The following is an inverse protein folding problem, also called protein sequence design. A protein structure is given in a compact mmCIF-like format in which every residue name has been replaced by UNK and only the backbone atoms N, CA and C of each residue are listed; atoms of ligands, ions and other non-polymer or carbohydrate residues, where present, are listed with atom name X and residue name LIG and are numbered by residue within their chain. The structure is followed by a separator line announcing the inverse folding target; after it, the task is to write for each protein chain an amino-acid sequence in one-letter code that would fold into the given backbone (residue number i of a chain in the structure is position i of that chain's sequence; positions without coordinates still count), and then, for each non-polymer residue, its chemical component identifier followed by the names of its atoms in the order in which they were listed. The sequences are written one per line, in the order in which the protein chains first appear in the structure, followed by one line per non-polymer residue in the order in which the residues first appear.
data_IF_351576681898
#
_entry.id   IF_351576681898
#
_cell.length_a   1.000
_cell.length_b   1.000
_cell.length_c   1.000
_cell.angle_alpha   90.00
_cell.angle_beta   90.00
_cell.angle_gamma   90.00
#
_symmetry.space_group_name_H-M   'P 1'
#
loop_
_entity.id
_entity.type
_entity.pdbx_description
1 polymer ?
#
# COMPACT_ATOMS: atom_id res chain seq x y z
N UNK A 1 0.12 -9.01 -25.79
CA UNK A 1 0.77 -8.19 -25.27
C UNK A 1 0.14 -7.60 -24.32
N UNK A 2 0.44 -7.28 -22.58
CA UNK A 2 0.46 -6.51 -21.82
C UNK A 2 0.48 -5.19 -21.41
N UNK A 3 -0.52 -4.52 -21.22
CA UNK A 3 -0.89 -3.23 -21.10
C UNK A 3 -1.06 -2.67 -19.69
N UNK A 4 -1.03 -1.78 -19.12
CA UNK A 4 -1.49 -1.61 -18.10
C UNK A 4 -1.51 0.38 -17.52
N UNK A 5 -2.23 1.14 -16.89
CA UNK A 5 -2.26 1.90 -15.93
C UNK A 5 -1.58 1.58 -14.72
N UNK A 6 -0.72 2.64 -13.92
CA UNK A 6 -0.91 2.55 -12.40
C UNK A 6 -1.29 3.91 -11.85
N UNK A 7 -1.80 4.07 -11.05
CA UNK A 7 -2.26 5.62 -10.31
C UNK A 7 -1.82 5.68 -9.11
N UNK A 8 -2.03 7.04 -8.69
CA UNK A 8 -2.42 7.10 -7.06
C UNK A 8 -4.39 6.73 -6.79
N UNK A 9 -4.19 5.99 -5.61
CA UNK A 9 -5.94 5.55 -4.84
C UNK A 9 -6.61 6.50 -4.70
N UNK A 10 -5.82 7.99 -3.99
CA UNK A 10 -6.18 8.78 -3.54
C UNK A 10 -6.65 10.25 -4.34
N UNK A 11 -5.66 10.16 -5.05
CA UNK A 11 -5.42 11.62 -5.99
C UNK A 11 -5.78 11.09 -7.77
N UNK A 12 -5.84 9.84 -7.98
CA UNK A 12 -6.03 9.41 -9.16
C UNK A 12 -5.10 9.74 -10.25
N UNK A 13 -3.99 10.32 -9.85
CA UNK A 13 -2.86 10.92 -10.66
C UNK A 13 -2.31 10.02 -10.89
N UNK A 14 -1.29 9.75 -12.63
CA UNK A 14 -0.42 8.88 -12.75
C UNK A 14 0.71 8.99 -11.73
N UNK A 15 1.21 7.64 -11.56
CA UNK A 15 2.76 7.34 -10.58
C UNK A 15 3.67 7.01 -11.97
N UNK A 16 4.79 7.68 -12.75
CA UNK A 16 5.17 7.87 -13.12
C UNK A 16 6.75 6.81 -12.79
N UNK A 17 7.02 6.62 -11.16
CA UNK A 17 8.06 6.65 -9.79
C UNK A 17 8.04 4.80 -10.19
N UNK A 18 6.76 4.35 -10.32
CA UNK A 18 6.38 3.32 -9.75
C UNK A 18 6.96 2.40 -11.29
N UNK A 19 7.32 0.96 -10.50
CA UNK A 19 7.62 -0.04 -11.79
C UNK A 19 6.90 -0.82 -11.66
N UNK A 20 6.92 -1.81 -13.23
CA UNK A 20 5.84 -3.10 -13.42
C UNK A 20 6.25 -4.13 -13.72
N UNK A 21 6.40 -4.83 -12.86
CA UNK A 21 7.05 -6.22 -12.85
C UNK A 21 6.00 -7.32 -13.45
N UNK A 22 6.84 -7.89 -14.45
CA UNK A 22 6.40 -9.39 -14.68
C UNK A 22 6.77 -11.11 -14.16
N UNK A 23 6.39 -11.72 -13.46
CA UNK A 23 7.13 -12.55 -12.50
C UNK A 23 6.65 -14.16 -13.06
N UNK A 24 7.33 -15.22 -13.09
CA UNK A 24 7.24 -16.59 -12.99
C UNK A 24 6.28 -17.17 -11.97
N UNK A 25 5.27 -18.15 -12.38
CA UNK A 25 4.19 -18.11 -11.26
C UNK A 25 4.99 -19.53 -11.22
N UNK A 26 5.57 -20.39 -12.20
CA UNK A 26 5.95 -21.60 -11.98
C UNK A 26 7.37 -22.07 -11.62
N UNK A 27 8.28 -20.82 -11.16
CA UNK A 27 9.37 -21.07 -10.76
C UNK A 27 9.53 -20.79 -9.52
N UNK A 28 9.54 -21.10 -8.43
CA UNK A 28 10.13 -20.65 -6.85
C UNK A 28 12.07 -20.63 -6.69
N UNK A 29 12.35 -19.38 -6.94
CA UNK A 29 13.99 -19.55 -6.41
C UNK A 29 14.39 -19.96 -5.27
N UNK A 30 14.97 -20.85 -5.49
CA UNK A 30 15.79 -21.65 -3.92
C UNK A 30 16.96 -20.88 -3.64
N UNK A 31 17.64 -20.56 -4.16
CA UNK A 31 18.50 -19.14 -3.96
C UNK A 31 18.60 -18.12 -3.80
N UNK A 32 19.12 -17.44 -2.76
CA UNK A 32 19.03 -16.14 -2.17
C UNK A 32 20.26 -15.29 -3.18
N UNK A 33 20.00 -14.45 -4.62
CA UNK A 33 20.72 -13.72 -5.66
C UNK A 33 20.54 -11.97 -4.76
N UNK A 34 21.69 -11.31 -3.96
CA UNK A 34 21.19 -10.36 -3.12
C UNK A 34 21.82 -9.70 -4.46
N UNK A 35 20.52 -8.45 -5.36
CA UNK A 35 20.54 -7.60 -6.24
C UNK A 35 20.70 -5.88 -5.36
N UNK A 36 21.47 -5.59 -5.21
CA UNK A 36 21.96 -4.64 -4.23
C UNK A 36 20.83 -2.96 -4.36
N UNK A 37 20.38 -3.15 -5.98
CA UNK A 37 19.68 -1.69 -5.95
C UNK A 37 17.99 -2.55 -5.54
N UNK A 38 17.98 -3.92 -5.52
CA UNK A 38 16.42 -4.60 -5.24
C UNK A 38 16.95 -5.56 -4.20
N UNK A 39 17.11 -5.12 -2.63
CA UNK A 39 17.33 -5.82 -1.34
C UNK A 39 15.86 -6.48 -0.75
N UNK A 40 14.89 -6.07 -1.59
CA UNK A 40 13.15 -6.57 -0.94
C UNK A 40 12.96 -7.28 -2.17
N UNK A 41 12.96 -7.18 -3.64
CA UNK A 41 12.99 -7.36 -4.52
C UNK A 41 13.85 -9.36 -4.92
N UNK A 42 13.67 -10.35 -3.70
CA UNK A 42 13.82 -11.22 -3.94
C UNK A 42 12.59 -12.10 -4.41
N UNK A 43 12.00 -11.55 -6.05
CA UNK A 43 11.29 -12.05 -6.67
C UNK A 43 9.95 -12.14 -6.29
N UNK A 44 9.04 -11.04 -5.82
CA UNK A 44 7.51 -10.80 -5.24
C UNK A 44 7.08 -11.84 -4.97
N UNK A 45 7.78 -12.41 -3.16
CA UNK A 45 7.45 -14.05 -2.90
C UNK A 45 8.40 -15.44 -3.15
N UNK A 46 9.24 -14.85 -3.97
CA UNK A 46 10.03 -15.93 -3.96
C UNK A 46 10.02 -16.45 -5.45
N UNK A 47 9.42 -15.45 -6.67
CA UNK A 47 9.35 -15.92 -8.36
C UNK A 47 10.14 -15.47 -8.60
N UNK A 48 10.38 -15.71 -10.22
CA UNK A 48 11.57 -15.35 -10.78
C UNK A 48 11.27 -14.16 -11.78
N UNK A 49 11.61 -12.99 -11.62
CA UNK A 49 11.61 -11.67 -12.26
C UNK A 49 11.64 -12.03 -13.58
N UNK A 50 10.79 -12.00 -14.98
CA UNK A 50 11.00 -12.28 -15.95
C UNK A 50 11.35 -11.22 -17.12
N UNK A 51 10.08 -10.06 -16.70
CA UNK A 51 10.36 -8.82 -17.31
C UNK A 51 10.03 -7.68 -16.34
N UNK A 52 10.86 -6.33 -16.75
CA UNK A 52 10.65 -4.68 -15.60
C UNK A 52 10.29 -3.61 -16.92
N UNK A 53 9.39 -2.83 -16.82
CA UNK A 53 8.89 -2.22 -17.63
C UNK A 53 8.82 -0.86 -16.31
N UNK A 54 9.19 0.72 -16.61
CA UNK A 54 9.24 2.04 -16.20
C UNK A 54 7.81 1.93 -16.27
N UNK A 55 7.24 2.78 -15.72
CA UNK A 55 6.34 3.71 -15.81
C UNK A 55 6.53 5.17 -16.76
N UNK A 56 5.59 5.42 -17.75
CA UNK A 56 5.82 6.88 -17.64
C UNK A 56 4.92 7.98 -17.51
N UNK A 57 5.16 8.86 -18.04
CA UNK A 57 4.60 10.25 -16.77
C UNK A 57 2.73 10.20 -17.15
N UNK A 58 2.36 9.50 -18.00
CA UNK A 58 1.04 9.22 -17.61
C UNK A 58 0.78 7.54 -17.03
N UNK A 59 1.62 7.75 -16.45
CA UNK A 59 0.86 6.40 -15.81
C UNK A 59 1.01 4.64 -16.41
N UNK A 60 1.30 5.19 -17.80
CA UNK A 60 1.05 3.76 -18.39
C UNK A 60 2.53 2.77 -18.40
N UNK A 61 2.19 1.36 -18.56
CA UNK A 61 3.96 0.53 -18.92
C UNK A 61 3.22 -0.56 -20.02
N UNK A 62 4.36 -1.16 -20.63
CA UNK A 62 3.65 -2.26 -21.53
C UNK A 62 4.79 -3.27 -21.50
N UNK A 63 4.62 -4.28 -21.67
CA UNK A 63 5.62 -5.60 -21.85
C UNK A 63 4.77 -6.42 -23.10
N UNK A 64 5.84 -6.32 -23.82
CA UNK A 64 5.71 -7.48 -25.65
C UNK A 64 5.48 -8.63 -25.29
N UNK A 65 4.84 -9.54 -26.23
CA UNK A 65 4.81 -10.82 -26.38
C UNK A 65 5.71 -11.77 -25.69
N UNK A 66 5.54 -12.50 -24.00
CA UNK A 66 6.24 -13.30 -23.74
C UNK A 66 5.50 -14.68 -24.04
N UNK A 67 6.16 -15.84 -23.90
CA UNK A 67 5.40 -17.50 -24.15
C UNK A 67 4.41 -17.61 -23.28
N UNK A 68 3.52 -18.15 -24.22
CA UNK A 68 2.40 -18.79 -23.54
C UNK A 68 2.68 -19.53 -22.52
N UNK A 69 2.28 -18.88 -21.02
CA UNK A 69 2.51 -19.84 -19.93
C UNK A 69 1.87 -18.51 -18.84
N UNK A 70 1.20 -19.33 -17.47
CA UNK A 70 0.65 -18.15 -16.86
C UNK A 70 2.31 -16.65 -15.68
N UNK A 71 1.23 -16.29 -15.49
CA UNK A 71 2.57 -15.07 -15.08
C UNK A 71 1.76 -14.14 -13.63
N UNK A 72 2.50 -13.59 -12.94
CA UNK A 72 1.92 -12.45 -11.77
C UNK A 72 2.32 -11.38 -12.76
N UNK A 73 1.56 -10.30 -12.27
CA UNK A 73 2.22 -9.05 -12.71
C UNK A 73 2.02 -8.25 -11.40
N UNK A 74 2.95 -7.68 -11.45
CA UNK A 74 2.81 -6.50 -9.77
C UNK A 74 3.60 -5.22 -10.35
N UNK A 75 2.59 -4.35 -9.59
CA UNK A 75 3.79 -3.02 -9.57
C UNK A 75 4.05 -2.52 -8.38
N UNK A 76 4.90 -1.66 -8.42
CA UNK A 76 5.74 -1.35 -6.68
C UNK A 76 5.91 0.01 -7.24
N UNK A 77 5.81 0.67 -5.81
CA UNK A 77 5.84 2.36 -5.65
C UNK A 77 6.87 2.44 -4.77
N UNK A 78 8.55 2.91 -4.55
CA UNK A 78 9.09 3.06 -3.40
C UNK A 78 8.68 4.29 -2.96
N UNK A 79 8.57 4.12 -1.59
CA UNK A 79 7.75 4.90 -0.97
C UNK A 79 9.52 5.68 0.39
N UNK A 80 9.39 6.63 0.76
CA UNK A 80 10.10 6.69 2.21
C UNK A 80 9.25 7.12 3.15
N UNK A 81 9.68 5.93 4.03
CA UNK A 81 9.51 5.97 5.79
C UNK A 81 10.46 6.32 6.70
N UNK A 82 9.77 6.64 7.81
CA UNK A 82 10.58 6.98 9.06
C UNK A 82 9.82 5.82 9.78
N UNK A 83 11.32 5.08 10.62
CA UNK A 83 10.87 4.05 11.02
C UNK A 83 11.25 5.01 12.72
N UNK A 84 9.76 4.51 13.08
CA UNK A 84 10.63 5.05 14.68
C UNK A 84 10.21 3.52 15.73
N UNK A 85 11.38 3.41 15.93
CA UNK A 85 11.91 1.96 16.28
C UNK A 85 12.80 2.69 17.92
N UNK A 86 13.02 1.90 19.12
CA UNK A 86 13.60 2.15 20.57
C UNK A 86 14.46 3.21 20.82
N UNK A 87 14.11 4.84 20.41
CA UNK A 87 15.11 5.64 20.36
C UNK A 87 15.94 6.13 19.44
N UNK A 88 15.46 5.31 18.00
CA UNK A 88 16.50 5.79 16.42
C UNK A 88 15.56 6.27 15.68
N UNK A 89 15.34 7.52 15.27
CA UNK A 89 14.92 7.87 13.58
C UNK A 89 15.71 7.44 12.83
N UNK A 90 15.39 5.99 12.03
CA UNK A 90 16.13 5.48 10.93
C UNK A 90 15.37 5.89 9.85
N UNK A 91 15.90 6.71 8.63
CA UNK A 91 14.67 6.74 7.66
C UNK A 91 15.27 5.74 6.50
N UNK A 92 14.53 5.21 5.97
CA UNK A 92 14.51 4.00 5.02
C UNK A 92 13.60 4.63 3.84
N UNK A 93 12.97 3.27 2.95
CA UNK A 93 12.18 2.86 2.11
C UNK A 93 11.47 1.80 2.39
N UNK A 94 9.95 2.01 1.93
CA UNK A 94 8.97 0.95 1.92
C UNK A 94 8.69 0.87 0.75
N UNK A 95 7.50 -0.12 0.31
CA UNK A 95 7.23 -0.04 -0.69
C UNK A 95 5.49 -0.74 -0.69
N UNK A 96 4.88 -0.13 -1.78
CA UNK A 96 3.43 -0.08 -2.05
C UNK A 96 3.41 -0.55 -3.35
N UNK A 97 2.52 -1.69 -3.22
CA UNK A 97 2.39 -3.08 -4.27
C UNK A 97 0.97 -3.20 -4.29
N UNK A 98 0.89 -3.68 -5.47
CA UNK A 98 -0.50 -4.70 -5.93
C UNK A 98 -0.12 -5.45 -7.51
N UNK A 99 -1.19 -6.57 -7.30
CA UNK A 99 -0.86 -7.21 -8.09
C UNK A 99 -2.06 -8.09 -8.52
N UNK A 100 -2.17 -8.95 -9.92
CA UNK A 100 -2.93 -9.53 -10.39
C UNK A 100 -1.80 -10.93 -10.72
N UNK A 101 -2.35 -12.30 -9.39
CA UNK A 101 -1.90 -13.36 -9.38
C UNK A 101 -2.76 -13.86 -10.48
N UNK A 102 -1.91 -15.24 -11.33
CA UNK A 102 -1.85 -15.97 -12.23
C UNK A 102 -2.69 -16.07 -13.29
N UNK A 103 -2.34 -14.73 -14.32
CA UNK A 103 -2.72 -14.41 -15.42
C UNK A 103 -2.14 -15.43 -16.43
N UNK A 104 -2.99 -16.15 -17.45
CA UNK A 104 -2.66 -17.09 -18.24
C UNK A 104 -2.79 -16.10 -19.14
N UNK A 105 -1.97 -16.37 -20.62
CA UNK A 105 -1.88 -15.47 -21.88
C UNK A 105 -1.50 -16.67 -22.82
N UNK A 106 -1.71 -16.06 -23.86
CA UNK A 106 -1.60 -16.57 -25.05
C UNK A 106 -1.05 -15.77 -25.82
N UNK A 107 -0.04 -15.85 -27.25
CA UNK A 107 0.40 -14.80 -27.92
C UNK A 107 -0.68 -14.04 -28.65
N UNK A 108 -1.53 -14.44 -29.15
CA UNK A 108 -2.66 -13.56 -29.24
C UNK A 108 -3.64 -12.26 -28.34
N UNK A 109 -3.23 -12.66 -27.06
CA UNK A 109 -4.24 -11.97 -26.08
C UNK A 109 -3.58 -10.90 -25.94
N UNK A 110 -4.61 -9.94 -25.83
CA UNK A 110 -4.52 -8.45 -24.88
C UNK A 110 -4.70 -8.50 -23.56
N UNK A 111 -3.96 -7.97 -22.53
CA UNK A 111 -4.33 -7.45 -21.47
C UNK A 111 -4.11 -6.23 -20.82
N UNK A 112 -5.00 -5.69 -20.31
CA UNK A 112 -5.40 -4.19 -19.72
C UNK A 112 -5.36 -4.32 -18.54
N UNK A 113 -4.66 -3.42 -17.72
CA UNK A 113 -5.05 -3.50 -15.91
C UNK A 113 -4.66 -2.25 -15.73
N UNK A 114 -5.81 -1.41 -14.99
CA UNK A 114 -5.37 -0.54 -13.75
C UNK A 114 -4.99 -0.72 -12.44
N UNK A 115 -3.88 -0.14 -12.30
CA UNK A 115 -3.51 -0.87 -10.23
C UNK A 115 -3.51 1.00 -9.96
N UNK A 116 -4.17 0.76 -8.89
CA UNK A 116 -4.31 2.13 -7.61
C UNK A 116 -3.45 1.23 -6.53
N UNK A 117 -2.15 2.47 -6.52
CA UNK A 117 -1.47 2.13 -5.30
C UNK A 117 -1.95 3.96 -4.05
N UNK A 118 -2.03 3.67 -2.88
CA UNK A 118 -2.10 4.36 -1.99
C UNK A 118 -0.53 4.97 -1.33
N UNK A 119 -0.37 6.10 -1.97
CA UNK A 119 1.08 6.72 -2.04
C UNK A 119 0.72 8.28 -1.48
N UNK A 120 -0.11 8.63 -1.64
CA UNK A 120 -0.68 9.76 -1.28
C UNK A 120 -1.67 9.33 0.00
N UNK A 121 -1.34 9.83 1.21
CA UNK A 121 -2.47 9.28 1.93
C UNK A 121 -3.38 11.14 2.66
N UNK A 122 -4.48 10.87 2.03
CA UNK A 122 -5.77 11.87 2.71
C UNK A 122 -5.33 12.42 3.77
N UNK A 123 -5.36 11.08 5.00
CA UNK A 123 -4.92 11.94 6.30
C UNK A 123 -3.84 12.71 6.84
N UNK A 124 -2.85 12.87 6.03
CA UNK A 124 -1.67 13.87 6.19
C UNK A 124 -2.15 15.00 6.44
N UNK A 125 -3.19 16.00 5.69
CA UNK A 125 -3.80 17.06 5.60
C UNK A 125 -4.38 17.27 6.98
N UNK A 126 -4.93 16.01 7.96
CA UNK A 126 -5.09 16.51 8.98
C UNK A 126 -4.81 16.03 10.05
N UNK A 127 -3.72 15.06 9.83
CA UNK A 127 -3.35 14.30 11.33
C UNK A 127 -2.40 15.76 12.51
N UNK A 128 -2.50 16.45 12.22
CA UNK A 128 -2.26 17.78 12.79
C UNK A 128 -3.27 18.35 13.87
N UNK A 129 -4.10 18.44 13.19
CA UNK A 129 -5.83 19.03 13.43
C UNK A 129 -6.12 18.43 14.74
N UNK A 130 -6.87 19.83 15.38
CA UNK A 130 -7.47 19.26 16.77
C UNK A 130 -9.39 19.22 16.67
N UNK A 131 -9.58 19.54 15.74
CA UNK A 131 -11.00 20.16 15.23
C UNK A 131 -11.19 18.79 13.64
N UNK A 132 -12.42 19.03 13.85
CA UNK A 132 -13.04 18.28 12.49
C UNK A 132 -13.08 18.69 11.04
N UNK A 133 -12.30 18.38 9.96
CA UNK A 133 -12.54 19.03 8.92
C UNK A 133 -14.03 19.29 8.14
N UNK A 134 -14.79 18.76 8.72
CA UNK A 134 -16.47 18.53 7.90
C UNK A 134 -16.83 19.71 8.47
N UNK A 135 -17.24 19.57 9.93
CA UNK A 135 -17.97 20.11 10.81
C UNK A 135 -16.77 21.81 11.90
N UNK A 136 -15.82 21.77 11.58
CA UNK A 136 -14.62 22.67 12.41
C UNK A 136 -15.01 22.91 13.86
N UNK A 137 -15.06 21.93 14.29
CA UNK A 137 -15.60 21.25 15.99
C UNK A 137 -14.88 20.80 16.76
N UNK A 138 -14.29 20.73 17.46
CA UNK A 138 -13.54 19.80 18.04
C UNK A 138 -14.10 18.77 19.60
N UNK A 139 -15.15 19.24 20.13
CA UNK A 139 -15.75 18.76 20.97
C UNK A 139 -16.62 17.86 21.22
N UNK A 140 -16.65 17.00 20.12
CA UNK A 140 -16.59 15.74 19.49
C UNK A 140 -15.74 15.04 18.69
N UNK A 141 -14.30 15.17 19.07
CA UNK A 141 -13.37 14.74 18.02
C UNK A 141 -12.45 13.94 19.50
N UNK A 142 -11.97 12.87 18.95
CA UNK A 142 -11.82 11.56 19.73
C UNK A 142 -10.10 10.86 19.10
N UNK A 143 -9.66 10.46 19.55
CA UNK A 143 -8.25 9.59 19.14
C UNK A 143 -8.51 8.20 18.46
N UNK A 144 -8.03 8.05 17.56
CA UNK A 144 -8.25 6.44 16.38
C UNK A 144 -7.68 5.57 17.62
N UNK A 145 -8.09 4.37 18.23
CA UNK A 145 -6.69 3.32 18.81
C UNK A 145 -7.00 2.42 17.81
N UNK A 146 -5.88 1.86 17.52
CA UNK A 146 -5.77 0.50 16.44
C UNK A 146 -5.21 -0.77 17.47
N UNK A 147 -5.66 -1.84 16.67
CA UNK A 147 -4.86 -3.04 17.00
C UNK A 147 -5.80 -3.72 18.09
N UNK A 148 -5.79 -4.52 18.34
CA UNK A 148 -6.06 -5.53 19.30
C UNK A 148 -6.37 -4.83 20.54
N UNK A 149 -7.44 -4.36 21.39
CA UNK A 149 -7.46 -3.61 22.94
C UNK A 149 -7.17 -4.94 24.03
N UNK A 150 -6.32 -4.49 24.22
CA UNK A 150 -6.19 -5.09 26.32
C UNK A 150 -7.24 -4.88 27.07
N UNK A 151 -7.94 -6.23 26.92
CA UNK A 151 -8.69 -6.41 28.33
C UNK A 151 -8.18 -6.45 29.54
N UNK A 152 -8.88 -5.44 30.70
CA UNK A 152 -8.71 -5.65 31.82
C UNK A 152 -9.09 -7.17 32.55
N UNK A 153 -9.08 -7.30 33.88
CA UNK A 153 -9.37 -8.60 34.42
C UNK A 153 -10.81 -8.90 34.41
N UNK A 154 -11.58 -7.64 34.10
CA UNK A 154 -12.81 -8.05 34.19
C UNK A 154 -13.26 -8.02 32.85
N UNK A 155 -12.32 -7.70 31.55
CA UNK A 155 -13.17 -7.85 30.20
C UNK A 155 -13.42 -6.64 30.12
N UNK A 156 -12.79 -5.47 30.21
CA UNK A 156 -12.91 -4.29 30.31
C UNK A 156 -12.21 -3.43 29.31
N UNK A 157 -11.88 -3.07 28.30
CA UNK A 157 -11.07 -2.05 27.15
C UNK A 157 -10.62 -1.14 28.28
N UNK A 158 -9.36 -0.78 28.71
CA UNK A 158 -8.69 0.38 30.10
C UNK A 158 -9.17 2.17 29.16
N UNK A 159 -9.79 2.70 29.98
CA UNK A 159 -10.30 3.99 29.33
C UNK A 159 -12.25 4.30 29.03
N UNK A 160 -12.24 5.10 28.84
CA UNK A 160 -14.02 5.40 29.09
C UNK A 160 -14.32 4.96 27.58
N UNK A 161 -15.23 4.21 27.00
CA UNK A 161 -15.68 4.06 25.48
C UNK A 161 -15.83 4.98 25.08
N UNK A 162 -16.00 6.65 25.42
CA UNK A 162 -16.56 7.71 24.83
C UNK A 162 -15.43 8.66 24.42
N UNK A 163 -14.34 8.08 25.02
CA UNK A 163 -12.56 8.77 24.83
C UNK A 163 -12.08 8.47 23.78
N UNK A 164 -12.45 7.39 22.91
CA UNK A 164 -11.89 6.85 21.93
C UNK A 164 -12.48 6.44 21.14
N UNK A 165 -12.42 6.07 19.34
CA UNK A 165 -12.82 5.19 18.72
C UNK A 165 -12.34 4.19 17.79
N UNK A 166 -12.34 3.08 18.02
CA UNK A 166 -11.50 1.65 17.96
C UNK A 166 -11.66 1.51 15.99
N UNK A 167 -10.37 1.47 15.58
CA UNK A 167 -9.55 1.97 14.16
C UNK A 167 -9.61 0.65 13.78
N UNK A 168 -9.84 -0.48 14.38
CA UNK A 168 -9.98 -2.03 13.81
C UNK A 168 -8.39 -2.42 14.15
N UNK A 169 -8.33 -3.77 13.74
CA UNK A 169 -6.57 -5.02 14.08
C UNK A 169 -5.95 -4.08 12.97
N UNK A 170 -5.96 -4.21 11.54
CA UNK A 170 -4.88 -4.01 10.95
C UNK A 170 -5.01 -2.01 10.43
N UNK A 171 -3.51 -2.05 11.08
CA UNK A 171 -2.71 -0.89 10.68
C UNK A 171 -2.47 -0.48 9.88
N UNK A 172 -2.48 0.79 8.59
CA UNK A 172 -1.75 0.99 7.27
C UNK A 172 -0.94 1.72 8.11
N UNK A 173 0.25 1.18 8.62
CA UNK A 173 1.45 1.86 9.06
C UNK A 173 1.29 3.48 9.05
N UNK A 174 1.45 4.06 7.15
CA UNK A 174 1.60 5.32 6.57
C UNK A 174 0.26 5.92 6.36
N UNK A 175 -0.70 5.42 6.26
CA UNK A 175 -2.04 5.93 6.14
C UNK A 175 -3.06 5.54 6.41
N UNK A 176 -3.15 5.62 8.30
CA UNK A 176 -4.52 5.55 8.55
C UNK A 176 -4.92 6.96 9.06
N UNK A 177 -6.22 6.85 9.20
CA UNK A 177 -6.74 8.30 10.13
C UNK A 177 -6.01 8.23 11.38
N UNK A 178 -6.24 9.04 12.54
CA UNK A 178 -5.82 9.18 13.90
C UNK A 178 -6.98 9.88 14.69
N UNK A 179 -7.78 10.16 14.13
CA UNK A 179 -9.28 11.13 14.57
C UNK A 179 -10.46 10.58 14.09
N UNK A 180 -11.35 10.58 15.04
CA UNK A 180 -13.07 9.86 14.84
C UNK A 180 -13.35 11.61 15.08
N UNK A 181 -14.51 12.11 14.33
CA UNK A 181 -15.12 12.69 14.79
C UNK A 181 -16.81 12.26 15.24
N UNK A 182 -17.06 12.45 16.34
CA UNK A 182 -18.44 11.49 16.75
C UNK A 182 -19.66 11.97 15.99
N UNK A 183 -19.47 13.59 15.75
CA UNK A 183 -20.87 14.50 15.13
C UNK A 183 -20.75 13.95 13.78
N UNK A 184 -19.56 13.81 13.16
CA UNK A 184 -20.05 13.47 11.35
C UNK A 184 -19.95 12.11 11.49
N UNK A 185 -19.64 11.14 12.32
CA UNK A 185 -19.21 9.83 11.81
C UNK A 185 -18.38 9.84 11.05
N UNK A 186 -16.75 10.33 10.95
CA UNK A 186 -15.90 10.36 10.13
C UNK A 186 -14.82 10.49 10.63
N UNK A 187 -13.85 9.57 10.13
CA UNK A 187 -12.36 9.65 10.30
C UNK A 187 -11.26 10.41 9.69
N UNK A 188 -10.44 11.00 10.48
CA UNK A 188 -9.69 12.28 9.81
C UNK A 188 -8.42 11.67 10.68
#
# INVERSE_FOLDING_TARGET
MINGKVLDLATNQPLPDAVAYLVDTSSTIDTLIADPDNYYFKGIWGHKILSKAKIDSNGLFSFTVIPNKSYTLCVSHRMPYIYFGDNKTDSGYSYREDFVDKITLTEQDKFYKVFYLMVTCPFDKTKGQSFCPVCNKSDRVVPIIFGLPAYDENGNIPGTPDQYHLGGCFVDAYCDPTKHCKRCKKDF
#
